data_IF_254168406895
#
_entry.id   IF_254168406895
#
_cell.length_a   1.000
_cell.length_b   1.000
_cell.length_c   1.000
_cell.angle_alpha   90.00
_cell.angle_beta   90.00
_cell.angle_gamma   90.00
#
_symmetry.space_group_name_H-M   'P 1'
#
loop_
_entity.id
_entity.type
_entity.pdbx_description
1 polymer ?
#
# COMPACT_ATOMS: atom_id res chain seq x y z
N UNK A 1 -6.87 9.65 16.89
CA UNK A 1 -5.47 9.38 16.65
C UNK A 1 -5.02 8.08 16.28
N UNK A 2 -4.72 7.98 14.53
CA UNK A 2 -4.41 6.88 14.22
C UNK A 2 -2.74 7.07 13.30
N UNK A 3 -2.07 7.74 13.99
CA UNK A 3 -0.69 7.68 13.72
C UNK A 3 0.11 6.76 13.17
N UNK A 4 0.13 6.00 13.99
CA UNK A 4 0.27 4.26 13.89
C UNK A 4 0.15 4.02 11.92
N UNK A 5 -1.74 3.96 11.76
CA UNK A 5 -2.02 3.26 10.50
C UNK A 5 -1.32 4.18 9.40
N UNK A 6 -1.48 5.73 9.39
CA UNK A 6 -0.67 6.40 8.77
C UNK A 6 0.39 6.24 7.89
N UNK A 7 1.49 6.16 9.24
CA UNK A 7 3.03 5.65 9.11
C UNK A 7 2.72 4.24 8.41
N UNK A 8 2.18 3.21 8.57
CA UNK A 8 2.17 1.81 8.04
C UNK A 8 1.59 2.13 6.78
N UNK A 9 0.75 2.80 5.84
CA UNK A 9 -0.07 3.22 4.94
C UNK A 9 1.21 4.23 3.86
N UNK A 10 1.74 4.89 4.46
CA UNK A 10 2.85 5.46 3.70
C UNK A 10 4.21 4.68 3.67
N UNK A 11 4.42 4.27 4.32
CA UNK A 11 5.57 2.92 4.22
C UNK A 11 5.03 1.81 3.07
N UNK A 12 3.79 1.68 3.08
CA UNK A 12 3.14 0.48 1.86
C UNK A 12 2.83 1.12 0.90
N UNK A 13 2.77 2.77 0.48
CA UNK A 13 3.21 3.52 -0.81
C UNK A 13 4.53 3.39 -1.50
N UNK A 14 5.47 3.83 -0.21
CA UNK A 14 7.20 3.59 -1.02
C UNK A 14 7.12 2.26 -1.20
N UNK A 15 7.12 1.18 -0.70
CA UNK A 15 7.25 0.20 -1.38
C UNK A 15 6.73 -0.49 -2.45
N UNK A 16 5.25 -0.12 -2.34
CA UNK A 16 4.26 -0.42 -3.64
C UNK A 16 5.14 0.24 -5.17
N UNK A 17 6.02 1.44 -4.77
CA UNK A 17 6.04 2.21 -6.04
C UNK A 17 7.83 1.64 -6.21
N UNK A 18 8.67 1.76 -5.00
CA UNK A 18 10.08 1.02 -5.07
C UNK A 18 10.47 -0.15 -5.59
N UNK A 19 9.37 -1.21 -5.40
CA UNK A 19 9.82 -2.37 -5.52
C UNK A 19 8.76 -3.13 -6.20
N UNK A 20 9.26 -4.23 -6.32
CA UNK A 20 8.30 -5.45 -7.32
C UNK A 20 7.60 -6.30 -6.29
N UNK A 21 7.54 -6.05 -5.24
CA UNK A 21 7.31 -6.73 -4.48
C UNK A 21 5.49 -7.54 -4.29
N UNK A 22 5.39 -8.33 -3.94
CA UNK A 22 3.22 -8.95 -4.27
C UNK A 22 2.98 -8.26 -2.97
N UNK A 23 1.18 -7.75 -3.09
CA UNK A 23 0.97 -7.12 -2.56
C UNK A 23 0.52 -7.52 -1.10
N UNK A 24 0.85 -8.70 -0.50
CA UNK A 24 0.81 -10.01 0.70
C UNK A 24 2.04 -9.70 1.39
N UNK A 25 3.12 -9.49 0.76
CA UNK A 25 4.50 -9.07 1.07
C UNK A 25 4.71 -7.80 1.43
N UNK A 26 4.41 -6.72 1.16
CA UNK A 26 3.78 -5.50 1.17
C UNK A 26 3.15 -5.55 2.95
N UNK A 27 1.95 -5.88 2.58
CA UNK A 27 1.02 -6.10 4.04
C UNK A 27 1.32 -7.35 5.16
N UNK A 28 2.42 -8.09 4.53
CA UNK A 28 3.22 -8.52 5.85
C UNK A 28 3.94 -7.72 6.63
N UNK A 29 5.23 -7.00 5.58
CA UNK A 29 5.71 -6.01 5.91
C UNK A 29 5.44 -4.59 6.69
N UNK A 30 4.20 -4.24 6.27
CA UNK A 30 3.97 -2.99 7.35
C UNK A 30 3.13 -3.45 8.14
N UNK A 31 3.13 -4.74 8.73
CA UNK A 31 2.36 -5.44 9.95
C UNK A 31 0.97 -5.50 9.94
N UNK A 32 0.17 -6.18 8.15
CA UNK A 32 -1.01 -6.30 8.79
C UNK A 32 -0.80 -8.02 8.09
N UNK A 33 -1.16 -8.89 9.03
CA UNK A 33 -1.25 -10.51 8.67
C UNK A 33 -2.48 -10.54 7.71
N UNK A 34 -3.01 -9.96 7.24
CA UNK A 34 -4.13 -10.09 6.20
C UNK A 34 -4.12 -9.29 5.37
N UNK A 35 -3.81 -9.47 4.06
CA UNK A 35 -3.95 -8.57 3.02
C UNK A 35 -5.64 -8.14 2.58
N UNK A 36 -6.64 -8.96 2.63
CA UNK A 36 -7.63 -8.56 2.89
C UNK A 36 -7.89 -7.22 3.45
N UNK A 37 -7.81 -7.34 4.79
CA UNK A 37 -7.76 -6.52 5.42
C UNK A 37 -6.99 -4.71 4.95
N UNK A 38 -5.34 -5.25 4.70
CA UNK A 38 -4.63 -4.15 4.62
C UNK A 38 -4.95 -3.63 3.21
N UNK A 39 -5.74 -4.50 2.09
CA UNK A 39 -6.20 -3.80 0.67
C UNK A 39 -7.59 -2.84 1.18
N UNK A 40 -8.20 -2.94 2.49
CA UNK A 40 -9.64 -2.32 2.86
C UNK A 40 -9.04 -1.20 3.26
N UNK A 41 -7.92 -1.35 3.78
CA UNK A 41 -7.58 0.20 4.63
C UNK A 41 -6.84 0.96 3.89
N UNK A 42 -5.92 0.39 2.52
CA UNK A 42 -5.08 1.18 2.13
C UNK A 42 -5.96 1.56 1.29
N UNK A 43 -6.90 1.18 0.33
CA UNK A 43 -8.11 1.27 -0.24
C UNK A 43 -8.50 2.79 -0.02
N UNK A 44 -9.38 2.71 1.73
CA UNK A 44 -9.84 3.30 2.63
C UNK A 44 -9.36 4.62 2.62
N UNK A 45 -7.71 4.76 2.91
CA UNK A 45 -6.90 5.94 3.31
C UNK A 45 -6.47 6.32 1.54
N UNK A 46 -5.99 5.73 0.80
CA UNK A 46 -5.24 6.63 -0.71
C UNK A 46 -6.88 6.47 -1.65
N UNK A 47 -7.92 5.99 -1.59
CA UNK A 47 -8.98 6.03 -3.09
C UNK A 47 -8.98 4.86 -3.49
N UNK A 48 -7.88 4.55 -3.64
CA UNK A 48 -7.26 3.54 -4.70
C UNK A 48 -6.68 2.09 -4.07
N UNK A 49 -6.95 0.79 -4.92
CA UNK A 49 -6.34 -0.46 -4.79
C UNK A 49 -4.88 -0.35 -4.52
N UNK A 50 -4.16 -1.22 -3.62
CA UNK A 50 -2.38 -0.92 -3.60
C UNK A 50 -2.17 -1.06 -4.89
N UNK A 51 -2.68 -2.35 -5.87
CA UNK A 51 -2.24 -2.84 -7.11
C UNK A 51 -2.49 -1.23 -8.20
N UNK A 52 -3.63 -0.93 -8.20
CA UNK A 52 -4.05 0.43 -8.77
C UNK A 52 -3.10 1.60 -8.18
N UNK A 53 -2.29 1.95 -7.70
CA UNK A 53 -1.81 2.98 -6.54
C UNK A 53 -0.32 2.37 -7.66
N UNK A 54 -0.17 1.44 -7.41
CA UNK A 54 1.58 0.71 -8.19
C UNK A 54 1.57 0.97 -9.59
N UNK A 55 0.09 0.97 -10.08
CA UNK A 55 0.16 1.24 -11.65
C UNK A 55 0.11 2.58 -12.23
N UNK A 56 -0.55 3.45 -10.95
CA UNK A 56 -0.99 4.48 -11.47
C UNK A 56 0.44 5.51 -11.26
N UNK A 57 1.34 5.54 -10.42
CA UNK A 57 2.74 5.94 -10.34
C UNK A 57 3.59 5.76 -11.43
N UNK A 58 3.37 4.38 -11.92
CA UNK A 58 4.57 3.54 -13.18
C UNK A 58 3.73 4.53 -14.25
N UNK A 59 2.79 4.64 -14.54
CA UNK A 59 2.49 5.17 -15.80
C UNK A 59 2.39 7.01 -16.01
N UNK A 60 2.85 7.14 -14.90
CA UNK A 60 2.33 8.70 -14.34
C UNK A 60 4.52 9.20 -14.60
N UNK A 61 4.94 8.40 -15.09
CA UNK A 61 6.41 9.05 -14.75
C UNK A 61 6.85 8.54 -16.84
N UNK A 62 6.17 8.48 -17.76
CA UNK A 62 5.90 8.60 -18.95
C UNK A 62 6.16 10.21 -19.84
#
# INVERSE_FOLDING_TARGET
MNYLKDIRIEQAKRLLVDTDEKIISISHRVGYENEKHFMKIFRNECGISPSEYRKSIRIGNE
#
